data_IF_401221258898
#
_entry.id   IF_401221258898
#
_cell.length_a   1.000
_cell.length_b   1.000
_cell.length_c   1.000
_cell.angle_alpha   90.00
_cell.angle_beta   90.00
_cell.angle_gamma   90.00
#
_symmetry.space_group_name_H-M   'P 1'
#
loop_
_entity.id
_entity.type
_entity.pdbx_description
1 polymer ?
#
# COMPACT_ATOMS: atom_id res chain seq x y z
N UNK A 1 -15.43 -18.35 10.76
CA UNK A 1 -14.10 -18.80 10.50
C UNK A 1 -12.73 -17.57 10.66
N UNK A 2 -12.10 -17.43 11.41
CA UNK A 2 -10.88 -16.49 10.91
C UNK A 2 -10.19 -16.71 9.44
N UNK A 3 -10.39 -15.64 8.73
CA UNK A 3 -10.02 -15.44 7.85
C UNK A 3 -8.41 -14.69 7.70
N UNK A 4 -7.69 -14.14 6.65
CA UNK A 4 -6.57 -13.42 6.93
C UNK A 4 -6.97 -12.19 5.57
N UNK A 5 -6.20 -10.97 5.82
CA UNK A 5 -6.51 -9.48 5.48
C UNK A 5 -4.63 -9.66 4.43
N UNK A 6 -5.19 -9.11 3.54
CA UNK A 6 -3.81 -9.06 2.42
C UNK A 6 -4.16 -7.60 2.45
N UNK A 7 -2.90 -7.10 2.81
CA UNK A 7 -2.44 -5.42 2.60
C UNK A 7 -1.97 -4.89 1.20
N UNK A 8 -1.48 -5.47 0.43
CA UNK A 8 -0.37 -5.48 -0.36
C UNK A 8 -0.88 -6.30 -1.94
N UNK A 9 -1.93 -5.68 -2.33
CA UNK A 9 -2.41 -6.58 -3.91
C UNK A 9 -3.05 -5.82 -5.18
N UNK A 10 -1.87 -5.76 -6.54
CA UNK A 10 -2.44 -5.41 -7.65
C UNK A 10 -3.19 -5.45 -8.40
N UNK A 11 -4.47 -5.51 -8.01
CA UNK A 11 -5.43 -6.64 -8.61
C UNK A 11 -6.57 -5.38 -9.21
N UNK A 12 -6.64 -4.05 -9.32
CA UNK A 12 -7.53 -2.98 -9.75
C UNK A 12 -6.54 -3.09 -11.17
N UNK A 13 -7.70 -3.36 -12.43
CA UNK A 13 -6.69 -4.11 -13.60
C UNK A 13 -6.72 -2.48 -14.29
N UNK A 14 -5.52 -2.20 -15.57
CA UNK A 14 -5.17 -1.48 -16.20
C UNK A 14 -5.15 0.12 -15.61
N UNK A 15 -4.34 0.23 -14.66
CA UNK A 15 -3.82 1.05 -13.83
C UNK A 15 -2.72 0.93 -13.97
N UNK A 16 -1.73 -0.09 -13.23
CA UNK A 16 -0.72 -0.17 -12.77
C UNK A 16 0.06 -1.42 -13.66
N UNK A 17 1.02 -2.18 -13.32
CA UNK A 17 1.63 -3.56 -13.55
C UNK A 17 1.11 -4.98 -13.46
N UNK A 18 -0.10 -4.66 -12.31
CA UNK A 18 -0.67 -5.86 -12.05
C UNK A 18 -1.56 -6.52 -13.18
N UNK A 19 -2.84 -6.76 -12.62
CA UNK A 19 -4.01 -6.66 -13.67
C UNK A 19 -4.39 -5.84 -14.96
N UNK A 20 -4.10 -6.84 -16.06
CA UNK A 20 -4.05 -5.51 -16.92
C UNK A 20 -5.75 -5.94 -18.07
N UNK A 21 -6.42 -6.86 -17.63
CA UNK A 21 -7.74 -7.47 -17.86
C UNK A 21 -8.85 -6.96 -17.09
N UNK A 22 -9.81 -6.94 -17.26
CA UNK A 22 -11.07 -7.42 -15.96
C UNK A 22 -11.26 -8.83 -15.87
N UNK A 23 -10.79 -9.76 -16.63
CA UNK A 23 -10.86 -11.14 -16.26
C UNK A 23 -9.78 -11.41 -15.30
N UNK A 24 -8.66 -10.78 -15.60
CA UNK A 24 -7.27 -11.15 -14.92
C UNK A 24 -7.65 -10.49 -13.24
N UNK A 25 -8.51 -9.72 -13.15
CA UNK A 25 -8.53 -9.23 -12.16
C UNK A 25 -9.63 -9.92 -11.33
N UNK A 26 -10.84 -10.30 -12.31
CA UNK A 26 -11.71 -11.67 -11.55
C UNK A 26 -11.12 -12.91 -10.81
N UNK A 27 -9.63 -13.24 -11.59
CA UNK A 27 -8.76 -14.18 -11.36
C UNK A 27 -8.32 -14.21 -9.95
N UNK A 28 -8.27 -12.92 -10.34
CA UNK A 28 -7.49 -12.30 -8.63
C UNK A 28 -8.07 -12.70 -7.74
N UNK A 29 -9.46 -12.22 -7.48
CA UNK A 29 -10.49 -11.90 -6.37
C UNK A 29 -10.77 -13.69 -6.40
N UNK A 30 -11.37 -14.49 -7.29
CA UNK A 30 -11.84 -15.92 -7.03
C UNK A 30 -10.27 -16.24 -6.51
N UNK A 31 -9.20 -16.37 -6.67
CA UNK A 31 -7.98 -16.84 -6.14
C UNK A 31 -8.07 -16.39 -4.30
N UNK A 32 -7.84 -15.09 -4.06
CA UNK A 32 -8.02 -14.56 -3.04
C UNK A 32 -9.43 -14.96 -2.07
N UNK A 33 -10.34 -15.02 -2.61
CA UNK A 33 -11.45 -15.65 -2.11
C UNK A 33 -11.16 -17.51 -1.61
N UNK A 34 -10.96 -18.23 -2.48
CA UNK A 34 -10.33 -19.55 -2.67
C UNK A 34 -9.44 -19.91 -1.40
N UNK A 35 -8.59 -18.56 -0.89
CA UNK A 35 -7.08 -18.86 -0.24
C UNK A 35 -7.65 -18.35 1.42
N UNK A 36 -8.82 -18.10 1.41
CA UNK A 36 -9.59 -17.59 2.66
C UNK A 36 -9.46 -16.32 3.05
N UNK A 37 -8.74 -15.44 1.94
CA UNK A 37 -8.39 -13.70 2.34
C UNK A 37 -10.41 -13.21 2.34
N UNK A 38 -10.43 -12.66 3.45
CA UNK A 38 -11.84 -11.63 4.03
C UNK A 38 -11.30 -10.50 4.10
N UNK A 39 -9.95 -9.60 3.98
CA UNK A 39 -9.87 -8.06 3.78
C UNK A 39 -8.94 -8.27 2.78
N UNK A 40 -9.20 -7.30 1.53
CA UNK A 40 -8.14 -7.42 0.29
C UNK A 40 -7.90 -5.79 0.53
N UNK A 41 -6.70 -5.02 0.21
CA UNK A 41 -6.25 -3.82 -0.07
C UNK A 41 -5.78 -3.50 -1.58
N UNK A 42 -6.66 -2.79 -1.97
CA UNK A 42 -6.32 -2.49 -3.42
C UNK A 42 -5.52 -1.57 -3.80
N UNK A 43 -4.01 -2.10 -3.87
CA UNK A 43 -2.47 -0.93 -3.45
C UNK A 43 -1.96 -0.83 -5.04
N UNK A 44 -2.38 -0.09 -5.56
CA UNK A 44 -2.46 0.03 -7.70
C UNK A 44 -1.00 1.09 -6.69
N UNK A 45 0.17 1.24 -7.63
CA UNK A 45 1.32 1.77 -7.70
C UNK A 45 0.99 3.27 -7.37
N UNK A 46 1.91 4.15 -6.56
CA UNK A 46 1.15 5.78 -6.84
C UNK A 46 2.50 5.88 -6.34
N UNK A 47 3.07 7.45 -7.86
CA UNK A 47 4.49 7.94 -7.82
C UNK A 47 4.34 9.35 -7.78
N UNK A 48 4.06 9.63 -6.91
CA UNK A 48 4.11 10.99 -6.78
C UNK A 48 5.15 12.50 -7.59
N UNK A 49 5.00 13.23 -8.04
CA UNK A 49 5.90 14.01 -8.96
C UNK A 49 6.35 13.23 -9.98
N UNK A 50 6.12 12.27 -9.95
CA UNK A 50 7.02 11.01 -11.34
C UNK A 50 5.31 10.86 -12.58
N UNK A 51 4.35 10.86 -12.17
CA UNK A 51 2.90 10.26 -12.95
C UNK A 51 2.22 10.37 -11.56
N UNK A 52 0.71 10.89 -13.11
CA UNK A 52 -0.36 10.98 -11.64
C UNK A 52 -0.76 9.61 -11.68
N UNK A 53 -1.67 9.53 -10.56
CA UNK A 53 -2.44 8.43 -10.03
C UNK A 53 -4.03 8.63 -11.15
N UNK A 54 -4.06 7.43 -11.74
CA UNK A 54 -5.27 7.53 -12.15
C UNK A 54 -6.49 7.00 -11.87
N UNK A 55 -6.81 8.36 -10.67
CA UNK A 55 -8.02 7.64 -9.51
C UNK A 55 -9.54 7.87 -10.20
N UNK A 56 -10.33 7.87 -11.35
CA UNK A 56 -11.15 7.87 -11.38
C UNK A 56 -10.90 6.52 -12.55
N UNK A 57 -10.19 5.81 -12.91
CA UNK A 57 -10.00 4.43 -13.56
C UNK A 57 -9.83 3.41 -12.43
N UNK A 58 -8.98 3.89 -11.38
CA UNK A 58 -9.03 3.16 -10.36
C UNK A 58 -10.46 2.56 -9.48
N UNK A 59 -10.82 4.04 -9.32
CA UNK A 59 -12.08 3.69 -8.72
C UNK A 59 -13.24 3.44 -9.47
N UNK A 60 -13.44 3.50 -10.47
CA UNK A 60 -14.57 2.86 -11.19
C UNK A 60 -14.12 1.24 -11.56
N UNK A 61 -12.41 0.89 -11.69
CA UNK A 61 -12.68 -0.49 -11.91
C UNK A 61 -12.36 -1.34 -10.52
N UNK A 62 -12.40 -0.23 -9.11
CA UNK A 62 -12.76 -1.16 -8.01
C UNK A 62 -14.02 -1.10 -7.67
N UNK A 63 -14.68 -0.83 -7.74
CA UNK A 63 -16.13 -0.48 -8.26
C UNK A 63 -16.80 -2.06 -8.56
N UNK A 64 -16.28 -2.30 -9.71
CA UNK A 64 -16.72 -3.10 -10.91
C UNK A 64 -16.21 -4.44 -10.04
N UNK A 65 -14.57 -4.61 -9.35
CA UNK A 65 -14.70 -5.73 -8.18
C UNK A 65 -15.25 -5.92 -7.63
N UNK A 66 -15.98 -4.86 -6.67
CA UNK A 66 -16.66 -5.03 -5.55
C UNK A 66 -18.07 -5.70 -5.74
N UNK A 67 -18.66 -5.19 -7.11
CA UNK A 67 -19.81 -5.23 -7.62
C UNK A 67 -19.84 -7.25 -7.87
N UNK A 68 -18.43 -7.53 -8.53
CA UNK A 68 -17.94 -8.90 -8.83
C UNK A 68 -18.41 -10.12 -7.45
N UNK A 69 -17.34 -9.33 -6.65
CA UNK A 69 -17.21 -10.11 -5.18
C UNK A 69 -18.89 -10.28 -4.81
N UNK A 70 -19.73 -8.92 -4.68
CA UNK A 70 -20.95 -9.07 -4.51
C UNK A 70 -21.90 -9.91 -5.16
N UNK A 71 -21.92 -10.44 -6.31
CA UNK A 71 -22.62 -10.83 -6.90
C UNK A 71 -22.25 -12.61 -7.34
N UNK A 72 -20.75 -12.71 -6.68
CA UNK A 72 -20.24 -14.46 -6.32
C UNK A 72 -20.80 -14.74 -4.57
N UNK A 73 -21.17 -14.00 -3.91
CA UNK A 73 -21.51 -13.95 -2.59
C UNK A 73 -19.70 -14.46 -1.88
N UNK A 74 -18.70 -13.80 -2.27
CA UNK A 74 -17.38 -13.94 -1.50
C UNK A 74 -17.68 -13.09 -0.75
N UNK A 75 -17.32 -13.75 0.14
CA UNK A 75 -17.21 -12.91 2.21
C UNK A 75 -15.50 -12.18 2.01
N UNK A 76 -15.51 -11.65 1.18
CA UNK A 76 -14.31 -10.69 0.90
C UNK A 76 -14.68 -8.82 0.58
N UNK A 77 -13.72 -8.20 1.65
CA UNK A 77 -14.06 -6.84 1.96
C UNK A 77 -12.91 -6.62 1.23
N UNK A 78 -13.34 -5.36 0.47
CA UNK A 78 -12.23 -5.02 -1.11
C UNK A 78 -11.95 -3.39 -0.65
N UNK A 79 -10.80 -3.35 0.05
CA UNK A 79 -10.59 -1.75 0.73
C UNK A 79 -9.57 -0.84 -0.58
N UNK A 80 -10.05 0.19 -0.81
CA UNK A 80 -8.49 1.38 -1.20
C UNK A 80 -7.62 1.33 -0.77
N UNK A 81 -6.51 1.87 -1.66
CA UNK A 81 -5.16 2.19 -0.98
C UNK A 81 -3.86 2.26 -1.89
N UNK A 82 -3.07 2.58 -1.93
CA UNK A 82 -1.86 2.55 -2.66
C UNK A 82 -0.38 2.38 -2.10
N UNK A 83 0.06 1.81 -3.04
CA UNK A 83 1.57 1.08 -2.43
C UNK A 83 2.26 2.52 -3.61
N UNK A 84 2.52 3.14 -2.14
CA UNK A 84 2.91 5.02 -2.36
C UNK A 84 4.74 4.70 -2.42
N UNK A 85 5.09 4.96 -3.72
CA UNK A 85 6.99 5.01 -3.89
C UNK A 85 7.07 6.64 -3.27
N UNK A 86 8.11 6.61 -2.24
CA UNK A 86 8.62 7.65 -2.04
C UNK A 86 9.59 8.17 -2.62
N UNK A 87 8.95 9.77 -2.80
CA UNK A 87 9.36 10.73 -3.59
C UNK A 87 9.64 11.85 -2.82
N UNK A 88 10.70 12.91 -2.91
CA UNK A 88 10.49 14.23 -2.29
C UNK A 88 8.72 15.05 -2.52
N UNK A 89 8.10 14.49 -3.27
CA UNK A 89 7.07 14.82 -3.58
C UNK A 89 6.00 14.18 -2.76
N UNK A 90 6.08 12.77 -2.03
CA UNK A 90 5.45 12.38 -1.17
C UNK A 90 5.43 12.59 0.04
N UNK A 91 6.64 12.92 0.37
CA UNK A 91 6.78 13.94 1.70
C UNK A 91 6.15 15.49 1.87
N UNK A 92 6.17 15.97 0.30
CA UNK A 92 5.35 17.20 0.60
C UNK A 92 3.62 17.04 0.69
N UNK A 93 3.31 15.85 -0.33
CA UNK A 93 1.75 15.38 -0.14
C UNK A 93 1.50 14.74 0.90
N UNK A 94 2.08 14.28 2.00
CA UNK A 94 1.82 14.24 3.35
C UNK A 94 1.54 15.24 4.17
N UNK A 95 2.47 16.34 4.28
CA UNK A 95 2.18 17.31 4.95
C UNK A 95 1.38 17.89 4.66
N UNK A 96 0.23 18.28 3.13
CA UNK A 96 -0.58 18.49 3.13
C UNK A 96 -1.92 17.80 3.08
N UNK A 97 -1.47 16.38 3.64
CA UNK A 97 -2.45 15.49 3.80
C UNK A 97 -3.37 14.84 2.70
N UNK A 98 -2.59 14.79 1.68
CA UNK A 98 -2.92 14.03 0.26
C UNK A 98 -2.56 12.19 -0.09
N UNK A 99 -2.12 11.96 0.83
CA UNK A 99 -1.45 10.59 0.83
C UNK A 99 -3.01 9.59 0.80
N UNK A 100 -2.93 8.59 -0.46
CA UNK A 100 -3.77 7.25 -0.21
C UNK A 100 -3.91 6.78 0.52
N UNK A 101 -4.56 6.38 1.74
CA UNK A 101 -4.35 5.61 2.98
C UNK A 101 -4.84 4.20 2.51
N UNK A 102 -4.10 3.36 3.31
CA UNK A 102 -5.18 1.29 3.15
C UNK A 102 -6.50 1.95 4.10
N UNK A 103 -8.38 1.62 3.21
CA UNK A 103 -8.29 2.14 3.86
C UNK A 103 -8.99 3.65 4.01
N UNK A 104 -9.75 3.74 5.51
CA UNK A 104 -9.86 4.84 6.53
C UNK A 104 -9.01 4.73 7.69
N UNK A 105 -7.96 4.20 7.47
CA UNK A 105 -7.50 3.78 8.50
C UNK A 105 -5.90 5.10 9.09
N UNK A 106 -5.48 5.57 8.15
CA UNK A 106 -4.60 6.75 8.35
C UNK A 106 -2.94 6.02 8.40
N UNK A 107 -2.80 4.40 7.45
CA UNK A 107 -1.62 3.25 7.17
C UNK A 107 -1.45 4.04 6.00
N UNK A 108 -0.28 4.37 5.25
CA UNK A 108 0.14 4.11 4.07
C UNK A 108 1.04 3.06 3.91
N UNK A 109 0.76 2.29 3.01
CA UNK A 109 1.66 1.55 1.99
C UNK A 109 3.05 1.87 1.20
N UNK A 110 4.38 1.94 1.84
CA UNK A 110 5.45 2.73 1.35
C UNK A 110 6.49 1.75 1.20
N UNK A 111 6.70 2.00 -0.61
CA UNK A 111 7.62 1.65 -1.03
C UNK A 111 9.08 2.56 -1.32
N UNK A 112 9.97 2.01 -1.46
CA UNK A 112 11.24 2.41 -1.99
C UNK A 112 12.33 1.93 -2.99
N UNK A 113 13.05 2.87 -3.75
CA UNK A 113 14.00 2.53 -4.34
C UNK A 113 14.73 1.34 -3.88
N UNK A 114 15.41 0.15 -4.30
CA UNK A 114 16.20 -0.76 -3.64
C UNK A 114 17.60 -0.06 -3.13
N UNK A 115 18.21 0.58 -4.28
CA UNK A 115 19.14 1.32 -3.47
C UNK A 115 19.36 2.53 -2.20
N UNK A 116 18.12 3.10 -1.70
CA UNK A 116 17.80 3.98 -0.78
C UNK A 116 18.79 3.71 0.75
N UNK A 117 19.49 4.68 1.27
CA UNK A 117 20.44 4.80 2.16
C UNK A 117 19.98 4.47 3.18
N UNK A 118 20.34 3.70 4.29
CA UNK A 118 19.60 3.35 5.87
C UNK A 118 18.96 5.01 6.19
N UNK A 119 19.85 6.45 5.83
CA UNK A 119 19.96 8.00 6.23
C UNK A 119 18.62 8.20 5.48
N UNK A 120 18.48 8.23 4.08
CA UNK A 120 17.33 8.55 3.39
C UNK A 120 16.08 7.89 3.75
N UNK A 121 16.05 6.71 4.16
CA UNK A 121 15.09 5.64 4.71
C UNK A 121 14.65 6.19 5.92
N UNK A 122 15.47 6.34 6.52
CA UNK A 122 15.04 6.88 7.93
C UNK A 122 14.59 8.68 8.15
N UNK A 123 14.79 9.50 7.45
CA UNK A 123 14.45 10.51 7.14
C UNK A 123 13.30 10.48 6.23
N UNK A 124 12.77 9.92 5.20
CA UNK A 124 11.30 9.69 4.81
C UNK A 124 10.35 8.65 5.55
N UNK A 125 11.08 7.65 6.75
CA UNK A 125 10.05 7.38 7.67
C UNK A 125 9.48 8.65 8.62
N UNK A 126 10.36 9.46 9.28
CA UNK A 126 10.43 10.57 10.15
C UNK A 126 9.15 11.87 9.46
N UNK A 127 9.95 11.92 7.79
CA UNK A 127 8.51 13.22 7.15
C UNK A 127 7.18 12.38 7.56
N UNK A 128 6.89 11.11 6.87
CA UNK A 128 5.41 10.74 6.63
C UNK A 128 5.15 10.12 8.21
N UNK A 129 5.32 9.97 9.14
CA UNK A 129 5.18 9.90 10.70
C UNK A 129 4.98 10.82 11.38
N UNK A 130 5.74 12.37 11.20
CA UNK A 130 6.10 13.15 11.39
C UNK A 130 4.36 13.90 10.88
N UNK A 131 4.19 14.06 9.53
CA UNK A 131 2.72 14.19 9.11
C UNK A 131 1.48 13.61 9.64
N UNK A 132 1.97 12.76 10.23
CA UNK A 132 0.67 12.08 11.12
C UNK A 132 0.01 10.66 10.64
N UNK A 133 0.98 10.11 10.08
CA UNK A 133 0.89 8.96 8.95
C UNK A 133 1.38 7.35 9.83
N UNK A 134 0.50 6.11 9.78
CA UNK A 134 1.26 5.31 10.23
C UNK A 134 1.71 4.66 8.71
N UNK A 135 3.07 4.35 8.66
CA UNK A 135 4.01 3.50 7.76
C UNK A 135 3.81 1.49 8.24
N UNK A 136 3.30 1.84 6.80
CA UNK A 136 3.44 -0.14 6.67
C UNK A 136 4.37 -0.43 5.32
N UNK A 137 5.91 -1.04 5.61
CA UNK A 137 6.84 -0.85 4.62
C UNK A 137 6.63 -1.85 3.50
N UNK A 138 6.40 -1.76 2.59
CA UNK A 138 6.18 -2.88 1.46
C UNK A 138 7.72 -3.52 1.04
N UNK A 139 7.43 -5.22 0.78
CA UNK A 139 8.94 -6.17 0.66
C UNK A 139 10.46 -5.74 0.96
N UNK A 140 10.05 -5.32 2.08
CA UNK A 140 11.13 -4.91 3.21
C UNK A 140 12.94 -5.59 2.50
N UNK A 141 12.60 -6.67 2.40
CA UNK A 141 13.76 -7.62 2.00
C UNK A 141 14.59 -7.27 1.01
N UNK A 142 13.54 -6.14 -0.08
CA UNK A 142 14.57 -5.35 -1.25
C UNK A 142 15.38 -3.94 -1.13
N UNK A 143 15.23 -4.01 0.29
CA UNK A 143 16.32 -2.92 0.84
C UNK A 143 17.52 -3.21 1.80
N UNK A 144 18.20 -3.80 0.91
CA UNK A 144 20.01 -3.99 1.30
C UNK A 144 20.57 -2.73 2.94
N UNK A 145 19.66 -2.31 2.65
CA UNK A 145 20.03 -1.24 3.99
C UNK A 145 19.64 -1.59 5.25
N UNK A 146 18.55 -2.59 4.94
CA UNK A 146 18.19 -2.80 6.18
C UNK A 146 18.55 -3.88 6.95
N UNK A 147 19.39 -4.53 6.18
CA UNK A 147 20.56 -5.72 6.77
C UNK A 147 21.44 -4.90 7.92
N UNK A 148 21.39 -3.46 8.12
CA UNK A 148 22.76 -3.07 8.62
C UNK A 148 22.33 -3.27 9.83
N UNK A 149 23.51 -3.88 10.76
CA UNK A 149 23.38 -3.88 12.41
C UNK A 149 22.65 -2.58 13.44
N UNK A 150 21.50 -2.80 13.74
CA UNK A 150 20.80 -1.73 14.55
C UNK A 150 19.82 -1.54 13.94
N UNK A 151 19.69 -0.94 12.40
CA UNK A 151 18.58 -0.12 11.65
C UNK A 151 17.46 -0.61 11.98
N UNK A 152 16.76 -1.67 11.90
CA UNK A 152 15.63 -2.38 12.37
C UNK A 152 15.29 -1.95 13.93
N UNK A 153 16.34 -2.24 14.81
CA UNK A 153 15.78 -2.01 16.13
C UNK A 153 15.72 -0.54 16.51
N UNK A 154 16.51 0.41 15.75
CA UNK A 154 16.32 2.19 15.99
C UNK A 154 14.81 2.67 15.66
N UNK A 155 14.76 1.61 14.14
CA UNK A 155 13.41 1.83 13.70
C UNK A 155 12.02 1.65 14.70
N UNK A 156 12.62 0.26 15.17
CA UNK A 156 11.79 -0.01 16.34
C UNK A 156 11.35 0.83 17.28
N UNK A 157 12.45 0.85 18.12
CA UNK A 157 12.58 1.76 19.23
C UNK A 157 11.64 3.67 18.90
N UNK A 158 12.22 3.89 18.02
CA UNK A 158 11.49 5.42 17.51
C UNK A 158 9.99 5.57 17.62
N UNK A 159 9.50 4.20 17.06
CA UNK A 159 8.07 4.15 17.37
C UNK A 159 7.11 4.04 18.33
N UNK A 160 8.03 2.97 19.51
CA UNK A 160 7.44 3.05 20.77
C UNK A 160 7.92 4.49 21.45
N UNK A 161 8.55 5.58 21.33
CA UNK A 161 9.08 6.45 22.04
C UNK A 161 8.00 8.01 21.48
N UNK A 162 6.78 7.69 20.80
CA UNK A 162 5.68 8.55 20.19
C UNK A 162 4.38 8.30 21.00
N UNK A 163 4.21 7.04 21.98
CA UNK A 163 3.13 7.23 22.47
C UNK A 163 2.92 7.09 24.05
N UNK A 164 3.84 8.70 24.18
CA UNK A 164 3.54 9.37 25.56
C UNK A 164 3.11 10.92 25.25
#
# INVERSE_FOLDING_TARGET
MSGFTDYHAHFVYGVDDGAQTREEMYAMLDAAAADGVRHLFATSHSTPGMERFPQEVYDRHLAFARDYCAQKGYDLKLEHGSELLYTPAAGYAAVQRQLLTLGDTGWVLLEFVPNITAKELETALQEITGAGYRILVAHIERYPCLAQHGLLARLHAARRGRNH
#
